data_IF_983421620183
#
_entry.id   IF_983421620183
#
_cell.length_a   1.000
_cell.length_b   1.000
_cell.length_c   1.000
_cell.angle_alpha   90.00
_cell.angle_beta   90.00
_cell.angle_gamma   90.00
#
_symmetry.space_group_name_H-M   'P 1'
#
loop_
_entity.id
_entity.type
_entity.pdbx_description
1 polymer ?
#
# COMPACT_ATOMS: atom_id res chain seq x y z
N UNK A 1 1.97 5.76 10.49
CA UNK A 1 2.06 5.49 8.71
C UNK A 1 1.03 4.17 8.95
N UNK A 2 0.59 4.13 7.53
CA UNK A 2 -0.58 2.89 6.91
C UNK A 2 -0.39 2.36 5.63
N UNK A 3 -0.20 0.95 6.09
CA UNK A 3 0.55 -0.21 4.75
C UNK A 3 -0.76 -0.54 3.88
N UNK A 4 -1.02 -0.23 2.79
CA UNK A 4 -1.97 -0.98 1.98
C UNK A 4 -1.64 -1.37 0.44
N UNK A 5 -2.38 -2.51 0.55
CA UNK A 5 -1.97 -3.23 -0.46
C UNK A 5 -2.84 -2.62 -2.14
N UNK A 6 -3.61 -1.30 -2.38
CA UNK A 6 -3.84 -0.94 -3.49
C UNK A 6 -4.34 0.17 -2.90
N UNK A 7 -4.69 1.25 -4.45
CA UNK A 7 -5.16 2.73 -4.13
C UNK A 7 -6.75 2.15 -3.87
N UNK A 8 -7.59 2.51 -2.71
CA UNK A 8 -9.02 2.24 -2.29
C UNK A 8 -9.09 1.84 -1.02
N UNK A 9 -7.70 1.13 -0.75
CA UNK A 9 -7.77 0.43 0.84
C UNK A 9 -7.86 1.52 1.60
N UNK A 10 -6.87 2.71 1.69
CA UNK A 10 -6.91 3.50 2.67
C UNK A 10 -7.98 4.00 2.71
N UNK A 11 -9.06 4.48 1.51
CA UNK A 11 -10.16 5.01 2.00
C UNK A 11 -11.63 4.00 2.66
N UNK A 12 -11.27 3.03 1.90
CA UNK A 12 -12.25 1.73 2.71
C UNK A 12 -12.23 1.66 3.84
N UNK A 13 -10.77 1.31 4.41
CA UNK A 13 -10.98 1.27 5.44
C UNK A 13 -9.74 1.58 6.95
N UNK A 14 -9.53 3.11 6.17
CA UNK A 14 -9.09 3.67 7.06
C UNK A 14 -8.73 5.71 7.40
N UNK A 15 -9.68 5.65 6.20
CA UNK A 15 -10.11 7.53 5.87
C UNK A 15 -10.98 7.75 7.09
N UNK A 16 -11.34 7.86 7.55
CA UNK A 16 -12.20 7.86 9.04
C UNK A 16 -10.94 8.61 10.22
N UNK A 17 -10.42 7.25 10.24
CA UNK A 17 -8.89 7.62 11.18
C UNK A 17 -7.78 8.39 10.55
N UNK A 18 -7.56 8.43 9.56
CA UNK A 18 -6.56 8.93 8.81
C UNK A 18 -6.66 10.91 8.68
N UNK A 19 -8.21 10.66 8.40
CA UNK A 19 -8.63 12.33 8.83
C UNK A 19 -8.88 12.97 10.34
N UNK A 20 -9.12 11.95 10.80
CA UNK A 20 -9.26 12.39 12.15
C UNK A 20 -7.83 12.68 12.91
N UNK A 21 -6.50 12.24 13.00
CA UNK A 21 -5.62 12.41 13.18
C UNK A 21 -5.10 13.62 12.34
N UNK A 22 -5.05 13.44 10.76
CA UNK A 22 -4.64 15.26 10.18
C UNK A 22 -5.45 16.32 10.77
N UNK A 23 -6.73 16.37 11.03
CA UNK A 23 -7.32 17.30 11.65
C UNK A 23 -6.69 17.93 13.04
N UNK A 24 -6.17 16.74 13.78
CA UNK A 24 -5.33 17.18 15.30
C UNK A 24 -3.66 17.45 15.35
N UNK A 25 -3.32 17.51 13.32
CA UNK A 25 -2.47 18.53 13.38
C UNK A 25 -1.41 17.21 13.37
N UNK A 26 -1.30 16.05 13.30
CA UNK A 26 -0.55 14.81 13.12
C UNK A 26 -0.28 14.60 11.73
N UNK A 27 1.08 14.30 10.83
CA UNK A 27 1.70 13.74 10.25
C UNK A 27 1.02 12.16 9.92
N UNK A 28 0.29 12.34 8.42
CA UNK A 28 -0.55 10.74 8.21
C UNK A 28 -0.21 10.33 6.81
N UNK A 29 1.13 9.40 6.68
CA UNK A 29 1.38 9.24 5.55
C UNK A 29 0.53 7.37 5.10
N UNK A 30 0.27 7.45 4.36
CA UNK A 30 -0.48 6.38 3.27
C UNK A 30 0.60 5.18 2.65
N UNK A 31 1.19 4.45 2.58
CA UNK A 31 1.57 4.08 1.40
C UNK A 31 1.42 2.71 0.58
N UNK A 32 1.18 2.74 -0.38
CA UNK A 32 0.51 1.37 -1.45
C UNK A 32 1.29 0.66 -2.30
N UNK A 33 1.27 -0.58 -1.83
CA UNK A 33 1.87 -1.53 -2.45
C UNK A 33 2.20 -1.49 -3.83
N UNK A 34 0.62 -1.18 -4.39
CA UNK A 34 0.51 -1.90 -5.57
C UNK A 34 0.17 -1.00 -6.96
N UNK A 35 0.05 -0.41 -7.60
CA UNK A 35 -0.48 0.21 -8.63
C UNK A 35 -2.14 -0.39 -9.07
N UNK A 36 -2.38 -1.49 -8.42
CA UNK A 36 -3.85 -1.86 -8.68
C UNK A 36 -4.14 -2.41 -10.03
N UNK A 37 -3.20 -2.88 -10.75
CA UNK A 37 -3.14 -3.23 -12.41
C UNK A 37 -4.81 -4.17 -12.85
N UNK A 38 -4.21 -5.14 -11.50
CA UNK A 38 -5.72 -6.15 -12.07
C UNK A 38 -6.61 -5.89 -11.02
N UNK A 39 -7.00 -4.80 -10.67
CA UNK A 39 -8.94 -4.57 -10.62
C UNK A 39 -10.08 -4.32 -11.85
N UNK A 40 -11.03 -4.47 -10.96
CA UNK A 40 -12.35 -4.55 -12.07
C UNK A 40 -12.53 -2.99 -11.98
N UNK A 41 -13.56 -2.20 -12.91
CA UNK A 41 -14.26 -1.13 -13.16
C UNK A 41 -15.85 -1.46 -13.14
N UNK A 42 -16.01 -1.63 -11.38
CA UNK A 42 -17.96 -1.77 -11.25
C UNK A 42 -18.35 -0.85 -11.07
N UNK A 43 -18.05 0.41 -10.90
CA UNK A 43 -18.61 1.48 -11.33
C UNK A 43 -19.64 1.72 -12.67
N UNK A 44 -20.81 1.26 -12.66
CA UNK A 44 -21.48 1.84 -14.23
C UNK A 44 -21.79 3.07 -14.68
N UNK A 45 -21.52 3.60 -13.24
CA UNK A 45 -21.78 5.20 -13.69
C UNK A 45 -20.58 6.11 -13.66
N UNK A 46 -19.33 5.04 -14.11
CA UNK A 46 -18.51 6.14 -14.43
C UNK A 46 -17.98 6.87 -15.66
N UNK A 47 -17.70 8.22 -15.62
CA UNK A 47 -17.92 8.77 -16.43
C UNK A 47 -16.93 8.53 -17.78
N UNK A 48 -17.79 8.77 -19.16
CA UNK A 48 -17.58 8.37 -20.20
C UNK A 48 -16.30 8.13 -20.63
N UNK A 49 -15.27 9.06 -20.54
CA UNK A 49 -13.59 9.83 -20.38
C UNK A 49 -12.92 8.72 -19.27
N UNK A 50 -12.98 8.56 -17.96
CA UNK A 50 -12.78 8.01 -16.81
C UNK A 50 -12.66 6.03 -17.36
N UNK A 51 -14.27 5.83 -17.88
CA UNK A 51 -14.15 4.70 -18.77
C UNK A 51 -13.26 4.39 -19.31
N UNK A 52 -12.92 5.21 -19.98
CA UNK A 52 -12.20 5.30 -21.52
C UNK A 52 -11.05 5.14 -21.30
N UNK A 53 -10.87 5.78 -20.54
CA UNK A 53 -9.04 5.70 -19.78
C UNK A 53 -8.62 4.59 -19.13
N UNK A 54 -9.69 4.05 -18.15
CA UNK A 54 -9.56 2.94 -17.27
C UNK A 54 -9.35 1.70 -18.43
N UNK A 55 -9.85 1.60 -20.05
CA UNK A 55 -9.57 0.49 -20.66
C UNK A 55 -8.63 0.76 -21.35
N UNK A 56 -7.78 1.88 -21.16
CA UNK A 56 -6.07 1.83 -22.04
C UNK A 56 -5.25 1.67 -20.89
N UNK A 57 -5.49 2.33 -19.37
CA UNK A 57 -4.54 2.82 -18.96
C UNK A 57 -4.83 2.49 -17.57
N UNK A 58 -5.44 1.54 -16.63
CA UNK A 58 -6.35 1.11 -15.47
C UNK A 58 -5.32 2.39 -14.13
N UNK A 59 -3.72 1.38 -14.20
CA UNK A 59 -3.20 2.05 -12.92
C UNK A 59 -3.11 3.86 -13.17
N UNK A 60 -2.78 3.82 -14.40
CA UNK A 60 -2.73 5.88 -14.21
C UNK A 60 -4.49 6.51 -13.84
N UNK A 61 -5.22 5.64 -14.10
CA UNK A 61 -6.78 6.08 -13.54
C UNK A 61 -6.72 6.14 -12.16
N UNK A 62 -5.92 4.79 -11.38
CA UNK A 62 -5.77 4.71 -9.87
C UNK A 62 -5.40 5.76 -9.58
N UNK A 63 -3.88 5.98 -10.07
CA UNK A 63 -2.86 7.40 -9.34
C UNK A 63 -3.53 8.73 -9.54
N UNK A 64 -4.31 8.78 -10.58
CA UNK A 64 -5.09 9.82 -10.72
C UNK A 64 -6.67 9.77 -9.25
N UNK A 65 -6.93 8.94 -8.86
CA UNK A 65 -8.10 8.56 -7.94
C UNK A 65 -7.29 8.59 -6.74
N UNK A 66 -6.67 8.03 -6.21
CA UNK A 66 -5.44 8.44 -5.15
C UNK A 66 -4.74 9.55 -4.78
N UNK A 67 -4.58 10.32 -5.57
CA UNK A 67 -4.27 11.98 -5.77
C UNK A 67 -5.27 12.60 -5.39
N UNK A 68 -6.36 12.54 -5.44
CA UNK A 68 -7.64 12.80 -5.06
C UNK A 68 -7.90 12.21 -4.31
N UNK A 69 -8.41 11.26 -3.43
CA UNK A 69 -8.49 10.55 -1.92
C UNK A 69 -7.32 11.41 -1.27
N UNK A 70 -6.26 11.12 -1.54
CA UNK A 70 -5.05 12.10 -0.65
C UNK A 70 -5.21 13.38 -0.40
N UNK A 71 -5.76 14.16 -1.26
CA UNK A 71 -6.45 16.00 -1.01
C UNK A 71 -7.07 16.02 -0.39
N UNK A 72 -8.27 14.50 -0.66
CA UNK A 72 -9.78 14.60 0.28
C UNK A 72 -9.16 14.36 1.87
N UNK A 73 -8.36 13.27 2.14
CA UNK A 73 -7.84 12.95 3.14
C UNK A 73 -6.89 13.97 4.15
N UNK A 74 -6.49 14.71 3.34
CA UNK A 74 -4.92 15.22 3.72
C UNK A 74 -3.64 15.06 4.15
N UNK A 75 -3.56 13.88 3.30
CA UNK A 75 -2.36 12.34 3.86
C UNK A 75 -1.32 12.83 2.77
N UNK A 76 0.03 12.28 3.47
CA UNK A 76 1.08 12.31 2.36
C UNK A 76 0.71 10.77 1.62
N UNK A 77 1.57 10.61 0.70
CA UNK A 77 1.13 9.30 -0.31
C UNK A 77 2.68 8.67 -0.52
N UNK A 78 2.80 7.59 -0.55
CA UNK A 78 3.71 7.02 -1.38
C UNK A 78 3.44 5.59 -1.90
N UNK A 79 4.33 5.48 -3.19
CA UNK A 79 3.89 3.85 -3.48
C UNK A 79 5.52 3.01 -3.56
N UNK A 80 5.06 2.14 -2.92
CA UNK A 80 6.30 1.02 -2.94
C UNK A 80 6.81 0.49 -4.35
N UNK A 81 5.67 0.62 -5.72
CA UNK A 81 6.53 0.55 -6.49
C UNK A 81 5.39 -1.17 -7.25
N UNK A 82 5.25 -1.70 -6.83
CA UNK A 82 4.69 -3.14 -7.57
C UNK A 82 3.65 -3.56 -8.16
N UNK A 83 3.83 -4.56 -9.16
CA UNK A 83 1.95 -5.01 -10.16
C UNK A 83 1.80 -5.81 -8.87
N UNK A 84 0.26 -5.45 -9.09
CA UNK A 84 -0.57 -6.22 -8.15
C UNK A 84 -0.94 -7.75 -8.81
N UNK A 85 -0.86 -8.33 -8.11
CA UNK A 85 -0.90 -9.54 -8.48
C UNK A 85 -2.15 -10.17 -8.38
N UNK A 86 -3.26 -9.80 -7.98
CA UNK A 86 -5.04 -9.65 -8.26
C UNK A 86 -4.92 -11.32 -7.59
N UNK A 87 -6.40 -12.14 -8.06
CA UNK A 87 -6.58 -13.13 -6.98
C UNK A 87 -5.78 -14.13 -7.77
N UNK A 88 -5.62 -15.20 -6.77
CA UNK A 88 -4.59 -16.80 -7.33
C UNK A 88 -5.62 -17.12 -8.07
N UNK A 89 -4.97 -17.86 -9.13
CA UNK A 89 -5.51 -18.81 -10.10
C UNK A 89 -6.43 -20.12 -9.22
N UNK A 90 -7.12 -20.43 -10.19
CA UNK A 90 -7.24 -22.19 -9.47
C UNK A 90 -6.38 -22.87 -9.10
N UNK A 91 -5.61 -22.92 -9.75
CA UNK A 91 -4.13 -23.92 -9.17
C UNK A 91 -3.45 -23.26 -7.39
N UNK A 92 -3.80 -22.11 -7.59
CA UNK A 92 -3.15 -21.49 -6.72
C UNK A 92 -1.77 -20.64 -6.58
N UNK A 93 -1.67 -20.96 -8.03
CA UNK A 93 -0.43 -19.64 -8.35
C UNK A 93 -0.77 -18.19 -8.65
N UNK A 94 0.13 -17.77 -8.45
CA UNK A 94 0.35 -16.20 -8.80
C UNK A 94 1.16 -15.71 -9.99
N UNK A 95 0.67 -14.36 -10.65
CA UNK A 95 1.60 -13.82 -11.89
C UNK A 95 2.86 -14.13 -10.99
N UNK A 96 3.96 -14.23 -12.11
CA UNK A 96 5.50 -13.99 -11.93
C UNK A 96 6.09 -12.41 -11.53
N UNK A 97 6.55 -11.90 -10.84
CA UNK A 97 6.80 -10.75 -10.81
C UNK A 97 5.49 -9.65 -10.40
N UNK A 98 4.72 -9.86 -9.87
CA UNK A 98 3.72 -9.75 -9.06
C UNK A 98 4.26 -9.51 -7.23
N UNK A 99 3.25 -8.59 -6.42
CA UNK A 99 4.23 -8.06 -5.43
C UNK A 99 3.89 -9.95 -4.42
N UNK A 100 2.67 -9.90 -3.94
CA UNK A 100 2.69 -11.43 -3.43
C UNK A 100 3.61 -12.51 -3.84
N UNK A 101 4.24 -12.68 -5.51
CA UNK A 101 5.39 -13.62 -6.12
C UNK A 101 6.47 -13.24 -5.36
N UNK A 102 7.20 -12.34 -5.62
CA UNK A 102 8.33 -11.59 -5.02
C UNK A 102 8.97 -11.77 -4.14
N UNK A 103 10.03 -12.26 -3.52
CA UNK A 103 10.85 -12.34 -2.44
C UNK A 103 10.89 -11.60 -1.40
N UNK A 104 10.13 -12.02 -0.53
CA UNK A 104 9.88 -10.79 0.62
C UNK A 104 10.66 -9.69 1.15
N UNK A 105 12.17 -10.18 1.27
CA UNK A 105 13.75 -9.70 1.78
C UNK A 105 13.48 -7.99 0.51
N UNK A 106 13.08 -8.30 -0.31
CA UNK A 106 12.92 -7.39 -1.83
C UNK A 106 11.81 -6.32 -1.77
N UNK A 107 10.82 -6.88 -1.13
CA UNK A 107 9.80 -5.88 -0.25
C UNK A 107 9.89 -5.13 0.76
N UNK A 108 10.67 -6.00 1.12
CA UNK A 108 10.79 -4.81 3.06
C UNK A 108 12.00 -3.54 3.06
N UNK A 109 12.99 -3.98 2.07
CA UNK A 109 13.88 -2.88 2.26
C UNK A 109 13.02 -1.27 1.74
N UNK A 110 12.39 -1.41 0.70
CA UNK A 110 11.76 -0.01 0.65
C UNK A 110 10.91 0.27 1.74
N UNK A 111 10.27 -0.27 2.45
CA UNK A 111 9.07 -0.05 3.53
C UNK A 111 9.80 0.92 4.83
N UNK A 112 11.15 -0.59 5.14
CA UNK A 112 12.30 0.15 6.03
C UNK A 112 12.69 1.82 5.82
N UNK A 113 13.31 1.85 4.35
CA UNK A 113 13.53 3.26 4.02
C UNK A 113 12.56 3.73 4.52
N UNK A 114 11.07 3.64 3.91
CA UNK A 114 10.16 5.13 4.12
C UNK A 114 9.68 4.94 5.88
N UNK A 115 10.12 3.66 6.64
CA UNK A 115 9.67 3.92 8.07
C UNK A 115 10.83 4.97 9.05
N UNK A 116 12.15 4.22 8.10
CA UNK A 116 13.50 5.31 8.80
C UNK A 116 13.24 7.07 8.30
N UNK A 117 13.16 7.38 7.72
CA UNK A 117 12.78 8.51 6.83
C UNK A 117 11.68 9.43 7.28
N UNK A 118 10.77 8.72 7.47
CA UNK A 118 9.06 9.21 8.02
C UNK A 118 9.01 8.94 9.39
N UNK A 119 9.32 8.18 10.47
CA UNK A 119 9.92 7.74 11.51
C UNK A 119 8.25 8.07 12.51
N UNK A 120 7.90 7.03 11.61
CA UNK A 120 6.12 6.91 12.40
C UNK A 120 6.29 6.76 13.79
N UNK A 121 5.40 6.86 14.46
CA UNK A 121 5.46 6.73 15.74
C UNK A 121 3.64 5.25 16.36
N UNK A 122 3.07 5.30 14.92
CA UNK A 122 2.46 3.85 14.77
C UNK A 122 2.27 3.67 13.28
N UNK A 123 2.36 1.88 13.44
CA UNK A 123 1.92 1.60 12.01
C UNK A 123 0.79 0.81 12.14
N UNK A 124 0.19 1.11 10.73
CA UNK A 124 -1.04 0.15 10.63
C UNK A 124 -1.16 -0.96 9.03
N UNK A 125 -1.36 -2.57 9.50
CA UNK A 125 -1.61 -2.85 8.07
C UNK A 125 -2.43 -4.15 8.49
N UNK A 126 -2.48 -4.56 7.65
CA UNK A 126 -3.84 -6.05 7.83
C UNK A 126 -3.26 -7.15 8.98
N UNK A 127 -4.61 -7.21 9.36
CA UNK A 127 -4.17 -8.86 9.91
C UNK A 127 -3.39 -9.69 9.11
N UNK A 128 -3.03 -10.96 10.10
CA UNK A 128 -2.26 -11.97 9.49
C UNK A 128 -3.30 -12.61 7.93
N UNK A 129 -4.53 -12.38 8.16
CA UNK A 129 -5.19 -12.91 7.30
C UNK A 129 -5.50 -11.92 6.01
N UNK A 130 -4.90 -11.10 6.16
CA UNK A 130 -5.46 -9.78 5.02
C UNK A 130 -6.60 -8.85 5.31
N UNK A 131 -7.41 -9.43 5.88
CA UNK A 131 -9.18 -9.24 6.11
C UNK A 131 -9.42 -9.97 5.24
N UNK A 132 -9.51 -10.34 3.92
CA UNK A 132 -9.78 -11.34 3.78
C UNK A 132 -8.80 -11.71 2.79
N UNK A 133 -9.08 -12.70 1.72
CA UNK A 133 -8.05 -13.85 1.80
C UNK A 133 -7.64 -13.28 -0.03
N UNK A 134 -7.37 -11.89 -0.20
CA UNK A 134 -6.40 -10.95 -0.97
C UNK A 134 -4.91 -11.63 -1.14
N UNK A 135 -3.96 -11.81 -1.82
CA UNK A 135 -2.60 -12.35 -1.74
C UNK A 135 -1.77 -10.90 -1.68
N UNK A 136 -2.44 -10.08 -2.01
CA UNK A 136 -1.82 -8.86 -1.96
C UNK A 136 -1.90 -7.70 -0.51
N UNK A 137 -2.97 -8.38 0.30
CA UNK A 137 -3.45 -7.87 1.80
C UNK A 137 -2.52 -8.66 2.65
N UNK A 138 -2.00 -10.64 2.52
CA UNK A 138 -1.77 -10.92 3.29
C UNK A 138 -0.11 -10.50 2.78
N UNK A 139 0.26 -10.16 1.70
CA UNK A 139 1.70 -10.16 1.77
C UNK A 139 2.29 -8.52 2.14
N UNK A 140 0.96 -7.46 2.17
CA UNK A 140 1.44 -6.00 2.95
C UNK A 140 1.20 -6.33 4.22
N UNK A 141 0.47 -7.55 5.00
CA UNK A 141 0.87 -6.83 6.62
C UNK A 141 2.40 -8.06 6.28
N UNK A 142 2.68 -9.25 6.04
CA UNK A 142 3.71 -9.66 5.90
C UNK A 142 5.17 -8.73 5.99
N UNK A 143 5.14 -8.02 4.74
CA UNK A 143 5.98 -6.64 4.27
C UNK A 143 5.73 -5.99 6.12
N UNK A 144 4.40 -5.33 6.15
CA UNK A 144 4.51 -4.42 7.32
C UNK A 144 4.94 -4.66 8.53
N UNK A 145 4.58 -6.30 9.24
CA UNK A 145 5.48 -6.75 10.03
C UNK A 145 7.25 -6.82 10.05
N UNK A 146 7.52 -7.15 8.91
CA UNK A 146 8.89 -7.44 8.88
C UNK A 146 9.68 -6.30 9.09
N UNK A 147 8.93 -5.22 8.07
CA UNK A 147 9.95 -3.91 8.18
C UNK A 147 9.33 -3.22 9.71
N UNK A 148 8.95 -3.64 10.47
CA UNK A 148 8.67 -2.78 11.72
C UNK A 148 9.80 -3.77 12.38
N UNK A 149 10.07 -4.66 12.34
CA UNK A 149 11.28 -4.99 13.40
C UNK A 149 12.60 -4.95 12.23
N UNK A 150 12.35 -4.76 11.69
CA UNK A 150 13.85 -4.38 10.69
C UNK A 150 14.29 -2.80 10.36
N UNK A 151 13.66 -2.10 10.99
CA UNK A 151 13.50 -0.53 10.74
C UNK A 151 14.12 -0.43 12.03
N UNK A 152 13.59 -1.11 13.24
CA UNK A 152 14.53 -0.83 14.71
C UNK A 152 15.78 -1.68 14.70
N UNK A 153 16.16 -2.67 14.22
CA UNK A 153 17.24 -3.12 14.11
C UNK A 153 18.69 -2.37 13.53
N UNK A 154 19.68 -2.09 14.06
CA UNK A 154 20.96 -1.19 13.29
C UNK A 154 21.43 -2.04 12.41
N UNK A 155 22.02 -3.63 12.86
CA UNK A 155 22.43 -4.75 11.82
C UNK A 155 21.25 -4.80 10.58
N UNK A 156 20.08 -4.65 10.22
CA UNK A 156 19.47 -4.82 9.29
C UNK A 156 18.97 -3.16 8.24
N UNK A 157 19.56 -3.69 7.03
CA UNK A 157 19.78 -2.77 5.99
C UNK A 157 20.41 -1.07 6.53
N UNK A 158 21.18 -1.31 7.11
CA UNK A 158 22.16 -0.16 7.76
C UNK A 158 22.60 1.14 6.46
N UNK A 159 22.30 1.19 5.17
CA UNK A 159 22.54 1.79 4.42
C UNK A 159 21.14 2.60 4.21
N UNK A 160 20.26 2.33 4.93
CA UNK A 160 18.49 2.77 4.48
C UNK A 160 18.34 3.75 5.63
N UNK A 161 19.25 4.57 6.27
CA UNK A 161 19.21 5.60 6.76
C UNK A 161 18.98 4.66 8.60
N UNK A 162 19.01 5.72 9.74
CA UNK A 162 19.16 5.44 11.19
C UNK A 162 17.91 4.94 11.81
N UNK A 163 18.34 3.64 12.59
CA UNK A 163 17.13 2.80 13.07
C UNK A 163 16.29 3.69 13.54
N UNK A 164 14.99 2.92 13.53
CA UNK A 164 13.95 3.87 13.96
C UNK A 164 12.67 2.67 14.40
N UNK A 165 12.58 2.52 15.94
CA UNK A 165 11.67 2.15 16.59
C UNK A 165 10.49 2.78 16.80
N UNK A 166 9.16 2.18 15.66
CA UNK A 166 8.03 2.31 15.62
C UNK A 166 7.10 2.92 17.68
#
# INVERSE_FOLDING_TARGET
>A
MAVHAHPDDESSKGAGTYASYVRRGDDVMVVSCTGGERGDVLNERLAPDALAMASRDLPGLRRREMAAAQAVLGIQHRWLGYVDSGMAREDGTLPPNSFASIPLEISVAPLVKLIRSFRPHVLVTYDENGGYPHPDHIRAHQVGVEAYRAAADPSRYPELGAPWQV
#
